data_IF_559447491294
#
_entry.id   IF_559447491294
#
_cell.length_a   1.000
_cell.length_b   1.000
_cell.length_c   1.000
_cell.angle_alpha   90.00
_cell.angle_beta   90.00
_cell.angle_gamma   90.00
#
_symmetry.space_group_name_H-M   'P 1'
#
loop_
_entity.id
_entity.type
_entity.pdbx_description
1 polymer ?
#
# COMPACT_ATOMS: atom_id res chain seq x y z
N UNK A 1 28.96 10.93 -28.69
CA UNK A 1 28.40 11.66 -27.95
C UNK A 1 27.22 11.52 -27.46
N UNK A 2 27.71 10.60 -26.02
CA UNK A 2 26.57 10.67 -24.83
C UNK A 2 26.29 12.40 -24.56
N UNK A 3 24.87 12.34 -25.07
CA UNK A 3 23.82 13.65 -24.29
C UNK A 3 23.68 12.97 -22.93
N UNK A 4 24.55 14.45 -21.15
CA UNK A 4 24.55 13.57 -20.60
C UNK A 4 22.84 14.02 -20.57
N UNK A 5 22.76 12.61 -19.88
CA UNK A 5 21.43 12.88 -19.25
C UNK A 5 20.89 14.11 -18.35
N UNK A 6 20.30 14.96 -18.96
CA UNK A 6 19.86 16.44 -18.30
C UNK A 6 19.41 15.52 -16.74
N UNK A 7 19.72 15.83 -16.17
CA UNK A 7 19.07 15.45 -14.51
C UNK A 7 18.43 16.82 -14.26
N UNK A 8 17.24 16.72 -14.84
CA UNK A 8 15.68 17.63 -14.56
C UNK A 8 15.60 18.08 -13.13
N UNK A 9 15.91 19.14 -12.84
CA UNK A 9 16.24 19.63 -11.60
C UNK A 9 14.91 19.09 -10.50
N UNK A 10 15.12 18.71 -9.40
CA UNK A 10 14.08 17.96 -8.81
C UNK A 10 13.31 18.65 -8.83
N UNK A 11 11.96 18.75 -8.64
CA UNK A 11 11.00 19.19 -8.54
C UNK A 11 10.19 18.83 -7.06
N UNK A 12 10.10 19.92 -6.02
CA UNK A 12 10.06 20.12 -5.07
C UNK A 12 8.49 20.01 -4.74
N UNK A 13 8.13 18.99 -4.68
CA UNK A 13 6.61 19.12 -3.90
C UNK A 13 6.48 19.77 -2.64
N UNK A 14 5.36 20.66 -2.69
CA UNK A 14 4.93 20.78 -1.56
C UNK A 14 3.92 20.39 -0.18
N UNK A 15 3.99 18.83 -0.16
CA UNK A 15 2.70 18.05 0.09
C UNK A 15 2.50 18.99 1.40
N UNK A 16 3.17 19.73 1.98
CA UNK A 16 2.94 20.26 3.33
C UNK A 16 1.51 21.58 2.82
N UNK A 17 1.93 22.09 1.99
CA UNK A 17 1.00 23.26 1.55
C UNK A 17 -0.03 22.50 1.29
N UNK A 18 -0.81 21.53 1.08
CA UNK A 18 -1.62 20.76 0.55
C UNK A 18 -2.35 19.92 1.69
N UNK A 19 -1.55 19.83 2.94
CA UNK A 19 -2.15 19.30 4.05
C UNK A 19 -1.88 17.28 3.67
N UNK A 20 -0.73 17.19 2.76
CA UNK A 20 -0.58 15.79 2.52
C UNK A 20 0.80 15.45 3.39
N UNK A 21 0.39 14.23 3.86
CA UNK A 21 0.98 13.67 5.33
C UNK A 21 0.75 11.98 5.28
N UNK A 22 1.95 11.76 5.01
CA UNK A 22 1.67 9.55 5.24
C UNK A 22 1.82 9.16 6.59
N UNK A 23 1.14 8.90 7.64
CA UNK A 23 1.26 8.64 8.63
C UNK A 23 0.86 6.94 8.81
N UNK A 24 0.84 6.43 7.47
CA UNK A 24 1.06 5.23 7.07
C UNK A 24 -0.77 4.45 7.00
N UNK A 25 -1.98 5.03 7.92
CA UNK A 25 -3.19 5.21 7.30
C UNK A 25 -3.26 5.54 5.86
N UNK A 26 -4.48 5.39 4.95
CA UNK A 26 -5.48 5.47 4.40
C UNK A 26 -4.43 5.59 3.05
N UNK A 27 -3.37 4.76 2.04
CA UNK A 27 -2.22 4.84 1.53
C UNK A 27 -2.84 5.08 0.33
N UNK A 28 -4.00 4.15 -0.43
CA UNK A 28 -4.83 5.02 -1.45
C UNK A 28 -5.11 6.38 -1.38
N UNK A 29 -5.74 7.31 -0.44
CA UNK A 29 -5.76 8.43 -0.59
C UNK A 29 -4.39 9.26 -0.54
N UNK A 30 -3.72 8.83 0.23
CA UNK A 30 -1.94 9.41 0.42
C UNK A 30 -1.76 9.71 -1.23
N UNK A 31 -1.13 8.22 -1.92
CA UNK A 31 -1.17 8.03 -3.38
C UNK A 31 -1.80 9.00 -3.97
N UNK A 32 -3.34 9.37 -3.85
CA UNK A 32 -3.82 10.08 -4.92
C UNK A 32 -3.89 11.66 -4.38
N UNK A 33 -3.21 11.80 -3.11
CA UNK A 33 -2.91 13.45 -2.58
C UNK A 33 -1.93 14.00 -3.27
N UNK A 34 -0.65 13.18 -3.42
CA UNK A 34 0.45 13.23 -3.56
C UNK A 34 0.33 13.49 -5.05
N UNK A 35 0.01 12.53 -6.10
CA UNK A 35 -0.10 12.86 -7.10
C UNK A 35 -0.83 14.18 -8.07
N UNK A 36 -1.89 14.33 -7.08
CA UNK A 36 -2.04 15.42 -7.59
C UNK A 36 -1.71 17.25 -7.07
N UNK A 37 -0.77 16.91 -5.92
CA UNK A 37 0.18 17.65 -5.55
C UNK A 37 1.34 17.41 -7.08
N UNK A 38 1.84 16.81 -7.24
CA UNK A 38 2.70 16.41 -7.97
C UNK A 38 2.47 16.79 -9.63
N UNK A 39 1.42 17.05 -9.67
CA UNK A 39 0.89 17.83 -11.11
C UNK A 39 0.74 19.20 -10.93
N UNK A 40 -0.02 19.82 -10.05
CA UNK A 40 -0.03 20.61 -9.90
C UNK A 40 1.71 21.74 -9.83
N UNK A 41 2.49 21.16 -8.94
CA UNK A 41 3.80 21.33 -9.17
C UNK A 41 4.83 20.88 -10.33
N UNK A 42 4.16 20.25 -11.83
CA UNK A 42 4.93 19.55 -12.33
C UNK A 42 5.92 19.00 -12.38
N UNK A 43 5.75 18.08 -10.97
CA UNK A 43 7.36 16.89 -10.27
C UNK A 43 6.42 15.48 -11.04
N UNK A 44 7.49 15.20 -11.49
CA UNK A 44 7.22 13.21 -12.59
C UNK A 44 7.42 12.62 -11.11
N UNK A 45 7.17 11.34 -11.99
CA UNK A 45 6.82 9.93 -10.66
C UNK A 45 8.71 9.70 -10.13
N UNK A 46 9.22 10.19 -10.27
CA UNK A 46 10.66 9.94 -9.96
C UNK A 46 11.10 10.82 -8.72
N UNK A 47 10.49 12.14 -9.24
CA UNK A 47 10.07 12.93 -7.70
C UNK A 47 9.40 12.94 -6.88
N UNK A 48 8.39 12.64 -6.90
CA UNK A 48 7.85 11.35 -6.19
C UNK A 48 8.39 10.68 -5.52
N UNK A 49 8.51 10.18 -5.80
CA UNK A 49 9.63 8.50 -5.29
C UNK A 49 10.97 8.86 -4.25
N UNK A 50 11.64 9.89 -4.88
CA UNK A 50 12.21 10.58 -4.21
C UNK A 50 12.29 11.66 -2.47
N UNK A 51 10.49 12.16 -2.35
CA UNK A 51 10.47 12.77 -1.67
C UNK A 51 9.37 12.22 -0.89
N UNK A 52 8.88 11.46 -1.21
CA UNK A 52 8.03 10.21 -0.06
C UNK A 52 8.41 10.10 1.08
N UNK A 53 9.46 10.13 1.53
CA UNK A 53 10.08 10.04 2.90
C UNK A 53 10.13 11.53 3.62
N UNK A 54 9.96 12.48 2.85
CA UNK A 54 9.48 14.05 3.65
C UNK A 54 8.78 14.15 3.66
N UNK A 55 7.81 13.72 3.04
CA UNK A 55 6.08 13.78 3.30
C UNK A 55 5.45 12.71 4.33
N UNK A 56 6.21 11.75 5.04
CA UNK A 56 5.93 10.79 5.97
C UNK A 56 6.37 11.92 7.36
N UNK A 57 5.33 11.49 8.12
CA UNK A 57 4.94 11.99 9.38
C UNK A 57 6.14 11.20 10.52
N UNK A 58 5.66 9.58 10.43
CA UNK A 58 6.11 9.08 11.49
C UNK A 58 7.72 8.60 10.90
N UNK A 59 8.61 8.03 11.83
CA UNK A 59 9.76 7.62 11.17
C UNK A 59 9.86 6.37 11.30
N UNK A 60 8.95 5.14 11.78
CA UNK A 60 8.90 4.00 11.73
C UNK A 60 7.95 3.47 10.01
N UNK A 61 7.52 4.60 9.23
CA UNK A 61 7.05 5.04 7.88
C UNK A 61 8.26 5.28 7.15
N UNK A 62 8.82 5.72 7.09
CA UNK A 62 10.27 6.82 7.01
C UNK A 62 10.93 5.21 6.59
N UNK A 63 11.30 4.55 8.28
CA UNK A 63 12.21 3.48 8.10
C UNK A 63 11.41 2.52 7.03
N UNK A 64 10.20 2.10 6.96
CA UNK A 64 9.74 1.34 5.84
C UNK A 64 10.28 1.48 4.43
N UNK A 65 9.64 2.87 3.78
CA UNK A 65 9.50 3.35 2.58
C UNK A 65 11.19 2.80 2.26
N UNK A 66 12.19 3.32 3.18
CA UNK A 66 13.77 2.90 3.07
C UNK A 66 13.98 1.35 2.54
N UNK A 67 13.28 0.86 3.20
CA UNK A 67 13.59 -0.55 3.17
C UNK A 67 12.62 -1.40 1.90
N UNK A 68 12.11 -0.62 1.00
CA UNK A 68 11.43 -0.62 -0.33
C UNK A 68 12.34 -0.66 -1.29
N UNK A 69 11.86 -1.34 -2.69
CA UNK A 69 12.86 -1.64 -3.59
C UNK A 69 12.92 -0.20 -4.99
N UNK A 70 11.35 -0.15 -4.61
CA UNK A 70 10.48 1.07 -5.54
C UNK A 70 11.35 2.64 -5.27
N UNK A 71 11.95 2.72 -4.15
CA UNK A 71 12.30 3.57 -3.39
C UNK A 71 13.94 3.74 -4.20
N UNK A 72 14.62 2.41 -3.65
CA UNK A 72 15.93 2.86 -4.45
C UNK A 72 16.28 2.75 -5.98
N UNK A 73 15.12 2.58 -6.74
CA UNK A 73 15.06 2.21 -8.43
C UNK A 73 14.35 3.51 -8.27
N UNK A 74 14.23 4.47 -7.41
CA UNK A 74 13.05 5.77 -7.64
C UNK A 74 12.25 5.89 -7.99
N UNK A 75 11.51 4.55 -8.81
CA UNK A 75 10.31 4.22 -9.61
C UNK A 75 8.99 4.02 -8.57
N UNK A 76 8.63 5.41 -9.26
CA UNK A 76 6.75 5.53 -8.39
C UNK A 76 5.91 4.88 -8.38
N UNK A 77 6.24 3.46 -9.73
CA UNK A 77 4.74 2.78 -10.09
C UNK A 77 5.30 1.75 -9.01
N UNK A 78 6.38 1.03 -8.69
CA UNK A 78 7.00 -0.06 -8.18
C UNK A 78 6.42 0.18 -6.77
N UNK A 79 6.88 1.74 -6.25
CA UNK A 79 6.79 2.17 -4.78
C UNK A 79 5.36 1.74 -4.68
N UNK A 80 4.45 2.37 -5.57
CA UNK A 80 3.28 2.53 -5.04
C UNK A 80 2.56 1.06 -4.90
N UNK A 81 2.87 -0.06 -5.56
CA UNK A 81 3.04 -1.46 -5.50
C UNK A 81 3.20 -1.67 -3.75
N UNK A 82 4.19 -1.34 -3.50
CA UNK A 82 5.07 -1.98 -2.52
C UNK A 82 3.99 -0.99 -1.05
N UNK A 83 3.80 0.23 -1.31
CA UNK A 83 3.24 0.66 -0.71
C UNK A 83 1.54 0.40 -0.21
N UNK A 84 0.87 0.07 -0.93
CA UNK A 84 0.05 -0.85 -1.43
C UNK A 84 -0.04 -2.09 -0.82
N UNK A 85 0.90 -2.77 -0.81
CA UNK A 85 1.15 -4.10 -0.18
C UNK A 85 1.23 -3.85 1.22
N UNK A 86 2.23 -3.46 2.24
CA UNK A 86 2.16 -2.77 3.57
C UNK A 86 1.56 -2.20 4.18
N UNK A 87 0.55 -0.98 3.60
CA UNK A 87 -0.30 -0.39 4.17
C UNK A 87 -1.60 -0.83 3.87
N UNK A 88 -1.94 -1.27 2.36
CA UNK A 88 -3.34 -1.20 1.73
C UNK A 88 -3.63 -2.32 1.75
N UNK A 89 -3.34 -3.06 2.99
CA UNK A 89 -4.57 -4.29 3.89
C UNK A 89 -5.46 -3.45 4.09
N UNK A 90 -6.77 -3.29 3.03
CA UNK A 90 -7.67 -3.54 3.97
C UNK A 90 -8.10 -4.78 4.12
N UNK A 91 -8.30 -4.96 5.46
CA UNK A 91 -9.01 -6.48 5.97
C UNK A 91 -9.63 -7.01 4.62
N UNK A 92 -9.76 -8.47 4.62
CA UNK A 92 -10.46 -9.27 3.73
C UNK A 92 -11.54 -9.34 4.77
N UNK A 93 -12.35 -8.52 4.06
CA UNK A 93 -14.05 -8.40 4.63
C UNK A 93 -14.18 -9.48 5.00
N UNK A 94 -13.89 -9.72 6.64
CA UNK A 94 -14.30 -10.88 7.28
C UNK A 94 -16.59 -11.18 6.85
N UNK A 95 -16.40 -10.94 6.25
CA UNK A 95 -18.22 -10.62 5.40
C UNK A 95 -18.36 -12.30 4.37
N UNK A 96 -17.66 -12.69 3.97
CA UNK A 96 -18.05 -14.17 3.97
C UNK A 96 -17.60 -15.45 4.51
N UNK A 97 -18.24 -15.64 5.85
CA UNK A 97 -18.74 -16.68 6.44
C UNK A 97 -19.93 -16.98 6.24
N UNK A 98 -19.82 -18.29 5.53
CA UNK A 98 -21.19 -18.80 5.66
C UNK A 98 -21.40 -19.89 6.46
N UNK A 99 -22.71 -19.22 7.26
CA UNK A 99 -22.85 -19.80 8.47
C UNK A 99 -23.45 -21.00 8.49
N UNK A 100 -22.29 -22.15 8.57
CA UNK A 100 -22.75 -24.05 8.74
C UNK A 100 -22.28 -24.61 9.54
N UNK A 101 -22.18 -24.17 10.68
CA UNK A 101 -22.35 -25.15 12.10
C UNK A 101 -23.06 -24.64 12.67
N UNK A 102 -24.51 -25.16 12.57
CA UNK A 102 -25.62 -25.62 13.14
C UNK A 102 -25.72 -26.71 13.20
N UNK A 103 -24.57 -27.69 13.90
CA UNK A 103 -24.19 -28.82 14.10
C UNK A 103 -25.07 -29.25 15.36
N UNK A 104 -25.92 -30.20 15.79
CA UNK A 104 -25.97 -30.63 16.87
C UNK A 104 -27.93 -30.52 16.99
N UNK A 105 -28.99 -31.79 16.92
CA UNK A 105 -28.78 -32.99 17.42
C UNK A 105 -29.56 -33.89 16.90
N UNK A 106 -29.46 -35.15 16.94
CA UNK A 106 -29.43 -35.84 17.54
C UNK A 106 -29.11 -37.30 16.84
N UNK A 107 -28.05 -38.20 17.63
CA UNK A 107 -27.46 -39.93 17.08
C UNK A 107 -28.57 -40.46 18.00
N UNK A 108 -29.40 -41.66 17.24
CA UNK A 108 -28.70 -43.04 17.56
C UNK A 108 -29.18 -44.11 16.52
N UNK A 109 -27.79 -45.00 16.52
CA UNK A 109 -27.80 -46.40 15.87
C UNK A 109 -28.36 -47.15 14.96
N UNK A 110 -27.60 -47.43 14.05
CA UNK A 110 -27.66 -49.02 13.88
C UNK A 110 -26.55 -49.74 13.01
N UNK A 111 -25.45 -49.82 14.00
CA UNK A 111 -24.43 -50.61 13.33
C UNK A 111 -24.73 -52.35 14.20
N UNK A 112 -25.65 -52.32 13.58
CA UNK A 112 -26.06 -54.11 13.90
C UNK A 112 -26.73 -54.44 12.49
N UNK A 113 -26.08 -55.55 11.94
CA UNK A 113 -25.50 -56.51 12.01
C UNK A 113 -23.88 -56.82 10.79
N UNK A 114 -23.45 -57.73 11.31
CA UNK A 114 -22.25 -58.19 10.43
C UNK A 114 -23.02 -59.95 10.57
N UNK A 115 -23.03 -60.91 9.21
CA UNK A 115 -23.30 -61.91 9.24
C UNK A 115 -24.71 -62.41 9.11
N UNK A 116 -25.39 -63.26 7.88
CA UNK A 116 -25.41 -64.43 7.33
C UNK A 116 -25.16 -64.84 6.14
#
# INVERSE_FOLDING_TARGET
>A
MEIPKVTSPIVKIRAKDYNVVFDGNEVEKFIKRVEAAAEIEGASGEDIARQVIFISASEEVKEKIETMQGYEEKNWTKLKEELNTEWGRVEPDRRYRPESWRSFSIIPKEQEELET
#
